data_IF_281215518172
#
_entry.id   IF_281215518172
#
_cell.length_a   1.000
_cell.length_b   1.000
_cell.length_c   1.000
_cell.angle_alpha   90.00
_cell.angle_beta   90.00
_cell.angle_gamma   90.00
#
_symmetry.space_group_name_H-M   'P 1'
#
loop_
_entity.id
_entity.type
_entity.pdbx_description
1 polymer ?
#
# COMPACT_ATOMS: atom_id res chain seq x y z
N UNK A 1 4.56 1.94 -1.62
CA UNK A 1 3.58 0.39 -1.40
C UNK A 1 2.76 0.56 -0.44
N UNK A 2 1.53 -0.04 -0.47
CA UNK A 2 0.97 -0.14 0.41
C UNK A 2 0.56 -1.74 0.48
N UNK A 3 -0.74 -1.69 1.45
CA UNK A 3 -1.14 -3.20 1.66
C UNK A 3 -2.07 -2.79 2.15
N UNK A 4 -3.81 -4.10 1.96
CA UNK A 4 -4.62 -3.76 2.71
C UNK A 4 -4.52 -4.85 4.08
N UNK A 5 -4.77 -4.29 5.29
CA UNK A 5 -4.55 -5.58 6.52
C UNK A 5 -5.21 -6.65 6.34
N UNK A 6 -6.27 -7.03 5.30
CA UNK A 6 -7.10 -8.78 5.44
C UNK A 6 -6.20 -9.33 4.76
N UNK A 7 -5.06 -8.34 3.52
CA UNK A 7 -3.83 -9.30 2.90
C UNK A 7 -2.98 -9.28 3.77
N UNK A 8 -2.60 -8.34 4.83
CA UNK A 8 -1.30 -8.70 5.53
C UNK A 8 -2.12 -10.29 6.51
N UNK A 9 -3.10 -10.38 6.64
CA UNK A 9 -3.37 -11.34 7.77
C UNK A 9 -3.12 -12.58 6.88
N UNK A 10 -3.76 -12.64 5.96
CA UNK A 10 -3.74 -13.69 4.85
C UNK A 10 -2.57 -14.38 3.78
N UNK A 11 -1.80 -13.39 4.09
CA UNK A 11 -0.02 -13.65 4.06
C UNK A 11 0.36 -14.22 5.39
N UNK A 12 -0.11 -13.78 6.80
CA UNK A 12 0.58 -14.25 7.88
C UNK A 12 -0.08 -15.68 8.06
N UNK A 13 -1.36 -16.04 7.26
CA UNK A 13 -1.66 -17.42 7.99
C UNK A 13 -1.41 -18.21 6.75
N UNK A 14 -0.73 -17.86 5.24
CA UNK A 14 -0.38 -18.51 4.42
C UNK A 14 1.49 -18.75 5.37
N UNK A 15 1.74 -17.91 5.92
CA UNK A 15 3.28 -18.25 6.21
C UNK A 15 2.88 -19.30 7.71
N UNK A 16 2.04 -19.10 8.53
CA UNK A 16 2.21 -20.24 9.31
C UNK A 16 1.87 -21.96 9.34
N UNK A 17 1.31 -21.51 8.12
CA UNK A 17 0.45 -23.03 7.08
C UNK A 17 1.65 -23.32 6.64
N UNK A 18 2.46 -23.05 6.15
CA UNK A 18 3.83 -23.26 5.33
C UNK A 18 5.34 -22.48 5.52
N UNK A 19 5.32 -23.49 6.60
CA UNK A 19 7.03 -22.36 7.02
C UNK A 19 7.95 -22.48 6.39
N UNK A 20 8.68 -21.83 6.56
CA UNK A 20 10.02 -21.27 5.77
C UNK A 20 10.62 -20.59 6.85
N UNK A 21 12.07 -21.15 7.39
CA UNK A 21 12.34 -20.58 8.49
C UNK A 21 13.48 -19.19 7.96
N UNK A 22 13.71 -19.46 7.04
CA UNK A 22 14.59 -18.31 6.41
C UNK A 22 13.65 -17.38 5.57
N UNK A 23 12.61 -17.23 5.37
CA UNK A 23 11.75 -16.92 4.73
C UNK A 23 11.34 -15.05 4.64
N UNK A 24 11.91 -14.59 3.42
CA UNK A 24 11.64 -12.85 3.57
C UNK A 24 11.02 -12.71 2.80
N UNK A 25 9.42 -11.66 2.92
CA UNK A 25 8.58 -11.63 2.12
C UNK A 25 8.30 -10.48 2.48
N UNK A 26 8.59 -9.76 0.61
CA UNK A 26 7.70 -7.86 0.81
C UNK A 26 5.79 -8.27 0.55
N UNK A 27 5.35 -7.67 1.56
CA UNK A 27 4.03 -7.58 1.76
C UNK A 27 3.29 -6.00 1.27
N UNK A 28 3.12 -5.85 0.20
CA UNK A 28 2.58 -5.06 -0.38
C UNK A 28 1.61 -5.61 -1.97
N UNK A 29 0.83 -4.66 -2.06
CA UNK A 29 -0.58 -4.41 -3.28
C UNK A 29 0.70 -4.24 -4.48
N UNK A 30 0.01 -5.04 -5.56
CA UNK A 30 0.41 -4.74 -7.30
C UNK A 30 0.80 -2.86 -7.80
N UNK A 31 0.38 -2.22 -7.04
CA UNK A 31 0.33 -1.02 -7.34
C UNK A 31 0.57 -0.03 -6.64
N UNK A 32 2.53 0.59 -7.06
CA UNK A 32 3.14 1.33 -6.66
C UNK A 32 2.38 3.22 -6.98
N UNK A 33 1.64 3.33 -6.28
CA UNK A 33 1.02 4.79 -6.05
C UNK A 33 0.99 5.91 -5.43
N UNK A 34 1.46 7.11 -6.01
CA UNK A 34 1.82 8.01 -5.09
C UNK A 34 0.93 8.46 -4.02
N UNK A 35 1.43 8.75 -3.06
CA UNK A 35 0.39 8.99 -1.98
C UNK A 35 -0.83 10.34 -2.49
N UNK A 36 -0.52 11.07 -3.46
CA UNK A 36 -1.41 12.42 -4.07
C UNK A 36 -2.34 11.61 -4.57
N UNK A 37 -1.99 10.77 -5.19
CA UNK A 37 -2.98 9.81 -6.26
C UNK A 37 -3.71 9.01 -5.41
N UNK A 38 -3.82 8.58 -4.09
CA UNK A 38 -4.66 7.79 -3.42
C UNK A 38 -5.57 9.11 -3.04
N UNK A 39 -4.77 9.90 -2.07
CA UNK A 39 -5.39 10.77 -1.52
C UNK A 39 -6.73 11.63 -2.80
N UNK A 40 -6.49 12.28 -3.64
CA UNK A 40 -7.07 12.30 -4.90
C UNK A 40 -8.31 11.67 -4.83
N UNK A 41 -8.40 10.05 -5.18
CA UNK A 41 -8.94 8.96 -5.47
C UNK A 41 -10.53 9.12 -4.52
N UNK A 42 -9.74 8.73 -2.76
CA UNK A 42 -10.53 8.96 -1.95
C UNK A 42 -11.42 9.97 -1.91
N UNK A 43 -10.71 11.07 -2.25
CA UNK A 43 -12.07 12.59 -2.51
C UNK A 43 -12.69 12.52 -3.77
N UNK A 44 -12.39 11.71 -4.33
CA UNK A 44 -13.43 11.63 -5.33
C UNK A 44 -14.33 10.73 -5.19
N UNK A 45 -14.01 9.23 -4.37
CA UNK A 45 -15.05 8.29 -4.12
C UNK A 45 -15.76 9.57 -2.70
N UNK A 46 -15.68 10.10 -2.05
CA UNK A 46 -16.43 10.82 -1.35
C UNK A 46 -17.12 11.84 -1.43
N UNK A 47 -16.92 12.38 -3.08
CA UNK A 47 -17.54 13.46 -3.89
C UNK A 47 -17.01 15.08 -2.84
N UNK A 48 -15.90 14.96 -2.47
CA UNK A 48 -14.91 16.29 -2.11
C UNK A 48 -14.13 16.79 -3.17
N UNK A 49 -14.02 18.01 -2.85
CA UNK A 49 -12.64 18.94 -3.90
C UNK A 49 -11.29 18.09 -2.94
N UNK A 50 -10.20 17.61 -3.63
CA UNK A 50 -9.01 17.24 -2.73
C UNK A 50 -8.39 19.06 -2.60
N UNK A 51 -7.47 18.62 -1.96
CA UNK A 51 -7.01 19.87 -0.99
C UNK A 51 -5.49 19.96 -2.44
N UNK A 52 -5.28 21.14 -2.32
CA UNK A 52 -4.34 21.84 -3.26
C UNK A 52 -2.89 20.99 -3.43
N UNK A 53 -2.13 20.92 -3.88
CA UNK A 53 -0.90 20.56 -4.36
C UNK A 53 0.27 21.85 -3.98
N UNK A 54 0.76 20.82 -3.27
CA UNK A 54 1.80 22.23 -2.13
C UNK A 54 3.48 21.77 -2.80
N UNK A 55 4.42 22.38 -3.66
CA UNK A 55 5.50 21.84 -4.30
C UNK A 55 6.68 21.32 -2.58
N UNK A 56 6.90 20.06 -2.58
CA UNK A 56 8.22 19.92 -1.39
C UNK A 56 8.71 20.44 -1.00
N UNK A 57 9.65 21.62 -1.69
CA UNK A 57 10.39 22.58 -0.96
C UNK A 57 9.75 23.85 -0.16
N UNK A 58 8.39 23.48 -0.93
CA UNK A 58 7.21 24.99 0.15
C UNK A 58 6.30 24.21 1.59
N UNK A 59 6.95 23.01 0.98
CA UNK A 59 5.80 22.09 2.38
C UNK A 59 6.49 21.89 3.52
N UNK A 60 5.37 22.67 4.75
CA UNK A 60 5.86 22.75 6.37
C UNK A 60 6.05 21.23 6.84
N UNK A 61 6.86 20.41 6.85
CA UNK A 61 7.48 19.19 7.09
C UNK A 61 8.09 19.16 7.97
N UNK A 62 7.90 18.21 9.22
CA UNK A 62 9.03 18.13 10.29
C UNK A 62 10.12 17.46 9.83
N UNK A 63 11.47 17.48 9.85
CA UNK A 63 12.60 16.90 9.45
C UNK A 63 12.62 15.41 9.90
N UNK A 64 11.77 14.37 10.84
CA UNK A 64 11.51 13.19 10.67
C UNK A 64 10.07 12.82 9.30
N UNK A 65 9.32 13.93 9.03
CA UNK A 65 8.64 13.84 7.62
C UNK A 65 9.28 13.81 6.74
N UNK A 66 10.11 14.43 6.46
CA UNK A 66 10.92 14.58 5.17
C UNK A 66 11.81 12.97 5.10
N UNK A 67 11.90 12.13 5.98
CA UNK A 67 13.05 10.79 5.89
C UNK A 67 11.80 9.74 4.84
N UNK A 68 10.54 10.03 4.99
CA UNK A 68 9.94 9.48 3.88
C UNK A 68 10.02 9.97 2.39
N UNK A 69 10.38 11.32 2.23
CA UNK A 69 10.37 11.49 0.63
C UNK A 69 11.81 11.28 0.07
N UNK A 70 12.80 10.58 1.07
CA UNK A 70 14.18 10.89 0.65
C UNK A 70 14.57 9.69 0.16
N UNK A 71 13.75 8.57 -0.01
CA UNK A 71 13.43 7.45 -0.51
C UNK A 71 12.09 7.22 -1.64
N UNK A 72 12.42 6.86 -3.07
CA UNK A 72 11.90 6.08 -4.13
C UNK A 72 12.27 5.18 -4.71
N UNK A 73 11.12 3.68 -4.00
CA UNK A 73 11.16 2.42 -4.65
C UNK A 73 9.89 1.78 -4.94
N UNK A 74 10.12 0.97 -5.85
CA UNK A 74 9.00 -0.07 -5.92
C UNK A 74 9.27 -1.34 -5.59
N UNK A 75 8.20 -2.03 -4.69
CA UNK A 75 8.81 -3.16 -4.22
C UNK A 75 7.73 -4.51 -4.79
N UNK A 76 8.67 -5.17 -4.69
CA UNK A 76 8.08 -6.64 -5.62
C UNK A 76 7.64 -7.44 -4.55
N UNK A 77 6.08 -8.32 -4.55
CA UNK A 77 5.27 -9.31 -3.67
C UNK A 77 5.46 -10.48 -4.34
N UNK A 78 6.22 -10.61 -5.66
CA UNK A 78 6.23 -12.31 -6.20
C UNK A 78 6.07 -13.16 -5.03
N UNK A 79 6.84 -13.18 -4.00
CA UNK A 79 7.30 -14.22 -3.53
C UNK A 79 5.87 -14.63 -2.49
N UNK A 80 5.15 -13.82 -2.07
CA UNK A 80 4.04 -14.02 -0.97
C UNK A 80 3.03 -15.01 -2.49
N UNK A 81 3.17 -14.43 -3.68
CA UNK A 81 2.12 -14.94 -4.33
C UNK A 81 3.04 -16.60 -4.94
N UNK A 82 4.08 -16.84 -5.05
CA UNK A 82 4.97 -18.21 -6.27
C UNK A 82 5.00 -19.11 -4.44
N UNK A 83 5.45 -18.43 -3.38
CA UNK A 83 6.07 -19.37 -2.48
C UNK A 83 4.68 -19.75 -1.53
N UNK A 84 4.05 -18.67 -0.91
CA UNK A 84 2.99 -18.96 -0.05
C UNK A 84 1.67 -19.08 -1.29
N UNK A 85 1.62 -19.01 -2.00
CA UNK A 85 0.12 -19.44 -2.75
C UNK A 85 -0.59 -17.99 -2.85
N UNK A 86 -0.47 -16.83 -1.77
CA UNK A 86 -1.29 -15.93 -1.72
C UNK A 86 -1.78 -15.36 -3.26
N UNK A 87 -3.07 -15.07 -2.86
CA UNK A 87 -3.73 -14.08 -3.78
C UNK A 87 -4.05 -12.95 -3.38
N UNK A 88 -4.08 -11.72 -3.63
CA UNK A 88 -4.32 -10.71 -2.78
C UNK A 88 -6.05 -10.15 -3.45
N UNK A 89 -6.92 -10.53 -2.23
CA UNK A 89 -8.02 -9.53 -2.00
C UNK A 89 -8.42 -8.23 -2.29
N UNK A 90 -7.25 -7.66 -2.53
CA UNK A 90 -6.76 -5.68 -2.63
C UNK A 90 -5.85 -5.42 -3.23
N UNK A 91 -5.50 -5.70 -4.61
CA UNK A 91 -4.31 -6.15 -4.94
C UNK A 91 -3.74 -4.63 -5.54
N UNK A 92 -4.99 -3.47 -5.45
CA UNK A 92 -4.39 -2.12 -5.95
C UNK A 92 -5.16 -1.23 -4.72
N UNK A 93 -4.67 -0.35 -4.29
CA UNK A 93 -5.20 0.89 -3.83
C UNK A 93 -6.77 1.33 -3.92
N UNK A 94 -7.22 1.03 -5.32
CA UNK A 94 -9.05 1.66 -5.89
C UNK A 94 -9.97 0.57 -5.13
N UNK A 95 -9.48 -0.74 -5.20
CA UNK A 95 -10.21 -1.79 -4.71
C UNK A 95 -9.83 -1.78 -3.47
N UNK A 96 -8.89 -1.34 -2.82
CA UNK A 96 -8.71 -1.22 -1.09
C UNK A 96 -9.41 -0.66 -0.43
N UNK A 97 -9.80 0.86 -1.31
CA UNK A 97 -10.27 2.36 -0.58
C UNK A 97 -11.92 1.90 -0.27
N UNK A 98 -12.12 1.30 -1.91
CA UNK A 98 -13.39 1.00 -1.94
C UNK A 98 -14.00 0.16 -0.58
N UNK A 99 -13.58 -0.57 -0.45
CA UNK A 99 -13.39 -2.00 0.91
C UNK A 99 -13.72 -1.02 2.40
N UNK A 100 -12.62 -0.14 2.21
CA UNK A 100 -12.35 0.90 3.41
C UNK A 100 -13.71 1.45 3.60
N UNK A 101 -14.03 1.89 2.55
CA UNK A 101 -15.51 2.91 2.73
C UNK A 101 -16.93 2.11 2.46
N UNK A 102 -16.79 0.87 2.36
CA UNK A 102 -18.27 0.29 2.69
C UNK A 102 -18.91 0.26 0.94
N UNK A 103 -18.29 0.56 0.02
CA UNK A 103 -18.80 1.12 -1.25
C UNK A 103 -18.27 -0.28 -2.66
#
# INVERSE_FOLDING_TARGET
SRIHVEDIATVLAASISNPEPSGIYNVCDDEPAAPTDVLAYVCELLSIAPPPLIPFEEAEISPMGKTFWADNRRVRNHRIKSDLGVDLAFPDYRIGMRAVLGI
#
